data_IF_770602268017
#
_entry.id   IF_770602268017
#
_cell.length_a   1.000
_cell.length_b   1.000
_cell.length_c   1.000
_cell.angle_alpha   90.00
_cell.angle_beta   90.00
_cell.angle_gamma   90.00
#
_symmetry.space_group_name_H-M   'P 1'
#
loop_
_entity.id
_entity.type
_entity.pdbx_description
1 polymer ?
#
# COMPACT_ATOMS: atom_id res chain seq x y z
N UNK A 1 22.89 -15.23 -13.48
CA UNK A 1 23.31 -14.82 -12.89
C UNK A 1 22.36 -14.77 -11.06
N UNK A 2 23.51 -14.79 -10.03
CA UNK A 2 23.18 -15.72 -9.15
C UNK A 2 21.56 -16.13 -8.06
N UNK A 3 21.45 -17.33 -8.29
CA UNK A 3 19.80 -17.45 -7.44
C UNK A 3 19.63 -16.93 -6.13
N UNK A 4 20.67 -16.61 -5.24
CA UNK A 4 21.23 -16.19 -4.54
C UNK A 4 20.77 -14.23 -4.11
N UNK A 5 21.05 -13.63 -5.46
CA UNK A 5 20.96 -12.53 -5.35
C UNK A 5 19.35 -12.36 -5.56
N UNK A 6 18.69 -13.37 -6.57
CA UNK A 6 16.98 -13.24 -6.51
C UNK A 6 16.46 -13.53 -5.09
N UNK A 7 16.53 -14.67 -4.29
CA UNK A 7 16.30 -14.99 -2.73
C UNK A 7 16.35 -13.48 -1.74
N UNK A 8 17.54 -12.83 -1.76
CA UNK A 8 17.92 -11.78 -0.85
C UNK A 8 16.89 -10.91 -1.78
N UNK A 9 17.32 -10.65 -2.71
CA UNK A 9 15.52 -9.49 -3.27
C UNK A 9 14.21 -9.75 -2.94
N UNK A 10 13.99 -11.13 -2.78
CA UNK A 10 12.50 -11.66 -2.42
C UNK A 10 12.76 -11.41 -1.26
N UNK A 11 13.24 -11.87 -0.16
CA UNK A 11 13.51 -11.51 1.16
C UNK A 11 13.17 -10.30 1.51
N UNK A 12 14.05 -9.35 1.09
CA UNK A 12 13.72 -7.81 0.84
C UNK A 12 12.06 -7.48 0.25
N UNK A 13 11.67 -7.78 -0.68
CA UNK A 13 10.21 -7.26 -1.17
C UNK A 13 8.97 -7.96 0.11
N UNK A 14 9.34 -9.51 0.83
CA UNK A 14 8.78 -9.83 2.03
C UNK A 14 8.60 -8.66 3.22
N UNK A 15 9.85 -8.24 3.49
CA UNK A 15 10.13 -7.47 4.41
C UNK A 15 9.55 -5.97 4.17
N UNK A 16 9.90 -5.23 2.73
CA UNK A 16 8.77 -4.02 2.00
C UNK A 16 7.26 -4.50 2.23
N UNK A 17 6.68 -5.83 2.03
CA UNK A 17 5.27 -6.07 1.98
C UNK A 17 4.97 -6.14 3.42
N UNK A 18 5.56 -6.98 3.97
CA UNK A 18 4.92 -6.90 5.89
C UNK A 18 4.82 -5.37 6.44
N UNK A 19 6.11 -4.42 5.79
CA UNK A 19 6.12 -3.25 6.47
C UNK A 19 4.57 -2.60 6.21
N UNK A 20 4.33 -3.03 4.62
CA UNK A 20 2.92 -2.15 3.81
C UNK A 20 2.18 -2.33 4.81
N UNK A 21 1.82 -3.91 5.37
CA UNK A 21 0.50 -4.55 5.81
C UNK A 21 0.52 -4.02 7.12
N UNK A 22 1.57 -3.69 8.26
CA UNK A 22 1.61 -3.53 9.38
C UNK A 22 1.20 -1.65 9.11
N UNK A 23 1.59 -0.66 8.55
CA UNK A 23 1.12 0.74 8.26
C UNK A 23 -0.45 0.38 8.05
N UNK A 24 -0.83 -0.58 6.95
CA UNK A 24 -2.25 -0.10 6.64
C UNK A 24 -2.95 -1.13 7.85
N UNK A 25 -3.06 -1.52 8.56
CA UNK A 25 -3.46 -2.25 10.01
C UNK A 25 -3.60 -1.12 10.57
N UNK A 26 -2.26 0.00 11.04
CA UNK A 26 -2.29 1.01 12.06
C UNK A 26 -2.92 1.98 11.44
N UNK A 27 -2.69 2.15 9.96
CA UNK A 27 -3.41 3.31 9.54
C UNK A 27 -5.15 3.21 9.77
N UNK A 28 -5.92 2.14 9.40
CA UNK A 28 -7.14 1.38 9.39
C UNK A 28 -8.03 1.56 10.70
N UNK A 29 -6.96 1.10 11.29
CA UNK A 29 -7.05 1.13 12.78
C UNK A 29 -7.07 2.38 13.78
N UNK A 30 -6.41 2.82 13.27
CA UNK A 30 -6.98 4.62 13.65
C UNK A 30 -7.77 5.14 13.29
N UNK A 31 -7.86 4.79 11.96
CA UNK A 31 -9.34 5.64 11.59
C UNK A 31 -10.54 5.07 12.30
N UNK A 32 -10.61 3.85 12.51
CA UNK A 32 -11.65 2.93 13.43
C UNK A 32 -11.65 3.65 14.56
N UNK A 33 -10.91 3.59 15.50
CA UNK A 33 -10.85 4.10 16.71
C UNK A 33 -11.21 5.67 16.79
N UNK A 34 -10.71 6.36 16.19
CA UNK A 34 -11.46 8.16 15.83
C UNK A 34 -13.01 8.07 15.38
N UNK A 35 -13.37 7.03 15.00
CA UNK A 35 -14.91 7.32 14.24
C UNK A 35 -15.37 6.68 16.06
N UNK A 36 -14.73 5.59 16.35
CA UNK A 36 -15.84 5.08 17.77
C UNK A 36 -15.49 6.03 18.85
N UNK A 37 -14.48 6.90 18.79
CA UNK A 37 -14.73 7.74 19.77
C UNK A 37 -15.28 9.42 19.50
N UNK A 38 -15.19 9.60 18.21
CA UNK A 38 -16.78 10.17 17.82
C UNK A 38 -18.27 9.60 18.14
N UNK A 39 -18.33 8.50 18.04
CA UNK A 39 -19.46 8.15 18.41
C UNK A 39 -19.99 7.53 20.15
N UNK A 40 -18.74 8.33 20.66
CA UNK A 40 -18.58 7.55 22.24
C UNK A 40 -19.86 9.11 22.28
N UNK A 41 -20.93 8.23 23.12
CA UNK A 41 -21.77 9.23 23.69
C UNK A 41 -20.99 10.07 25.06
N UNK A 42 -19.94 10.04 25.27
CA UNK A 42 -19.35 10.97 26.70
C UNK A 42 -18.52 11.79 25.99
N UNK A 43 -17.98 12.01 24.75
CA UNK A 43 -16.97 12.07 24.11
C UNK A 43 -17.55 13.09 22.54
N UNK A 44 -18.95 12.68 21.81
CA UNK A 44 -19.21 13.27 21.02
C UNK A 44 -19.43 14.38 21.37
N UNK A 45 -18.91 15.08 20.26
CA UNK A 45 -19.23 16.98 19.86
C UNK A 45 -20.48 17.28 19.28
N UNK A 46 -21.92 16.07 18.80
CA UNK A 46 -23.01 16.55 18.65
C UNK A 46 -23.54 15.11 18.91
N UNK A 47 -24.30 15.13 20.08
CA UNK A 47 -24.93 13.94 20.54
C UNK A 47 -25.96 13.56 19.69
N UNK A 48 -26.31 12.69 19.02
CA UNK A 48 -27.11 11.81 18.07
C UNK A 48 -27.03 11.72 16.75
N UNK A 49 -25.69 12.40 15.80
CA UNK A 49 -25.14 11.60 15.02
C UNK A 49 -24.26 10.50 14.72
N UNK A 50 -24.67 9.47 14.12
CA UNK A 50 -24.05 8.19 13.87
C UNK A 50 -23.01 8.61 13.22
N UNK A 51 -21.86 8.29 13.50
CA UNK A 51 -20.38 8.80 11.80
C UNK A 51 -20.22 7.44 11.52
N UNK A 52 -20.54 6.93 10.53
CA UNK A 52 -19.80 5.72 9.84
C UNK A 52 -18.33 5.97 9.32
N UNK A 53 -17.66 5.14 9.38
CA UNK A 53 -16.35 4.76 8.36
C UNK A 53 -16.85 4.28 7.20
N UNK A 54 -17.13 5.67 5.90
CA UNK A 54 -16.94 5.47 4.73
C UNK A 54 -15.88 5.18 4.47
N UNK A 55 -15.58 3.57 3.90
CA UNK A 55 -14.42 3.45 2.78
C UNK A 55 -14.59 3.73 1.23
N UNK A 56 -14.04 4.38 0.75
CA UNK A 56 -14.39 4.40 -0.94
C UNK A 56 -12.97 3.31 -1.39
N UNK A 57 -13.75 3.27 -2.93
CA UNK A 57 -13.49 2.14 -3.72
C UNK A 57 -11.89 1.71 -3.46
N UNK A 58 -11.05 3.56 -3.47
CA UNK A 58 -9.60 3.35 -3.46
C UNK A 58 -9.25 2.14 -2.68
N UNK A 59 -10.04 2.84 -1.20
CA UNK A 59 -9.25 1.86 0.27
C UNK A 59 -9.83 0.50 0.15
N UNK A 60 -10.43 0.21 -0.68
CA UNK A 60 -10.68 -1.00 -0.70
C UNK A 60 -9.81 -1.81 -1.59
N UNK A 61 -9.13 -1.49 -2.40
CA UNK A 61 -8.45 -1.77 -3.28
C UNK A 61 -6.85 -1.77 -2.71
N UNK A 62 -7.13 -0.88 -2.51
CA UNK A 62 -5.05 -0.33 -1.31
C UNK A 62 -5.47 -1.39 0.21
N UNK A 63 -6.22 -2.47 0.75
CA UNK A 63 -6.23 -2.89 1.21
C UNK A 63 -5.90 -4.22 0.85
N UNK A 64 -7.33 -4.56 0.06
CA UNK A 64 -7.04 -6.28 -0.90
C UNK A 64 -5.55 -5.88 -1.22
N UNK A 65 -5.10 -5.44 -2.46
CA UNK A 65 -3.32 -5.06 -2.58
C UNK A 65 -2.58 -5.16 -1.91
N UNK A 66 -2.50 -5.03 -1.14
CA UNK A 66 -1.51 -5.00 0.24
C UNK A 66 -1.39 -6.67 0.77
N UNK A 67 -2.44 -7.25 1.08
CA UNK A 67 -2.77 -7.89 1.84
C UNK A 67 -2.52 -9.65 0.52
N UNK A 68 -2.92 -9.47 -0.74
CA UNK A 68 -2.64 -10.24 -1.31
C UNK A 68 -1.39 -10.17 -2.04
N UNK A 69 -0.62 -9.04 -1.97
CA UNK A 69 1.00 -8.90 -2.30
C UNK A 69 1.87 -9.50 -1.31
N UNK A 70 1.42 -9.50 0.23
CA UNK A 70 1.84 -9.93 1.43
C UNK A 70 2.28 -11.71 1.05
N UNK A 71 1.01 -11.79 1.18
CA UNK A 71 0.36 -14.07 0.75
C UNK A 71 1.68 -14.12 -0.38
N UNK A 72 1.47 -13.33 -1.43
CA UNK A 72 2.04 -13.72 -2.57
C UNK A 72 3.96 -13.67 -1.89
N UNK A 73 4.48 -12.61 -1.49
CA UNK A 73 5.57 -13.31 -1.30
C UNK A 73 5.84 -13.82 0.17
N UNK A 74 5.12 -13.84 0.81
CA UNK A 74 5.04 -14.93 1.60
C UNK A 74 5.03 -16.96 1.36
N UNK A 75 4.43 -16.74 0.49
CA UNK A 75 4.22 -18.08 -0.64
C UNK A 75 5.09 -18.29 -1.19
N UNK A 76 6.17 -17.08 -2.06
CA UNK A 76 7.12 -17.31 -2.84
C UNK A 76 8.22 -17.68 -1.83
N UNK A 77 8.43 -17.44 -0.99
CA UNK A 77 9.76 -17.72 0.25
C UNK A 77 9.51 -19.17 0.44
N UNK A 78 8.21 -20.04 1.07
CA UNK A 78 7.76 -21.02 0.93
C UNK A 78 8.15 -22.21 0.41
N UNK A 79 8.92 -21.82 -1.11
CA UNK A 79 9.02 -22.66 -1.83
C UNK A 79 8.08 -23.58 -2.74
N UNK A 80 6.96 -23.82 -2.50
CA UNK A 80 5.67 -24.50 -2.37
C UNK A 80 5.65 -24.21 -3.80
N UNK A 81 5.70 -25.45 -4.67
CA UNK A 81 5.90 -25.38 -6.21
C UNK A 81 4.13 -25.34 -6.79
N UNK A 82 3.25 -25.40 -6.08
CA UNK A 82 2.10 -25.33 -6.49
C UNK A 82 1.43 -24.46 -7.33
N UNK A 83 1.79 -23.09 -7.51
CA UNK A 83 1.19 -22.20 -8.20
C UNK A 83 2.49 -22.26 -9.45
N UNK A 84 2.02 -21.96 -10.51
CA UNK A 84 2.59 -21.14 -12.28
C UNK A 84 3.36 -20.59 -11.95
N UNK A 85 4.17 -19.92 -12.09
CA UNK A 85 5.49 -18.74 -11.87
C UNK A 85 4.29 -17.78 -12.72
N UNK A 86 3.76 -18.30 -14.03
CA UNK A 86 3.80 -17.12 -14.99
C UNK A 86 2.57 -16.22 -14.24
N UNK A 87 1.22 -17.29 -14.31
CA UNK A 87 0.28 -16.76 -13.35
C UNK A 87 0.13 -15.55 -11.94
N UNK A 88 1.40 -15.90 -10.94
CA UNK A 88 1.98 -15.19 -10.03
C UNK A 88 2.57 -14.15 -10.58
N UNK A 89 3.34 -14.16 -11.56
CA UNK A 89 4.23 -12.84 -12.15
C UNK A 89 2.67 -11.80 -12.74
N UNK A 90 1.99 -12.47 -13.47
CA UNK A 90 0.75 -11.59 -14.10
C UNK A 90 0.29 -11.30 -12.78
N UNK A 91 -0.45 -12.19 -11.57
CA UNK A 91 -1.40 -11.52 -10.76
C UNK A 91 -0.31 -10.43 -10.33
N UNK A 92 0.67 -10.80 -9.10
CA UNK A 92 1.32 -9.99 -8.76
C UNK A 92 2.26 -8.15 -9.34
N UNK A 93 1.94 -8.77 -10.84
CA UNK A 93 2.63 -7.26 -11.85
C UNK A 93 0.68 -6.54 -11.76
N UNK A 94 -0.38 -7.19 -12.11
CA UNK A 94 -1.85 -6.31 -11.35
C UNK A 94 -1.70 -5.75 -10.13
N UNK A 95 -1.87 -6.65 -8.97
CA UNK A 95 -1.42 -6.20 -7.79
C UNK A 95 -0.74 -4.72 -7.47
N UNK A 96 0.56 -4.59 -8.18
CA UNK A 96 1.39 -3.58 -7.93
C UNK A 96 1.23 -2.77 -8.81
N UNK A 97 0.40 -2.17 -10.19
CA UNK A 97 0.31 -1.49 -11.08
C UNK A 97 -1.01 -1.18 -10.42
N UNK A 98 -1.88 -1.61 -9.50
CA UNK A 98 -3.14 -1.05 -8.63
C UNK A 98 -3.01 -0.36 -7.57
N UNK A 99 -1.68 -0.50 -6.91
CA UNK A 99 -1.21 0.41 -5.57
C UNK A 99 -0.41 1.36 -6.29
N UNK A 100 0.13 1.20 -7.52
CA UNK A 100 0.95 2.46 -8.02
C UNK A 100 -0.30 3.27 -8.52
N UNK A 101 -1.28 3.34 -9.40
CA UNK A 101 -2.29 4.25 -9.47
C UNK A 101 -3.07 4.48 -8.40
N UNK A 102 -3.42 3.90 -7.56
CA UNK A 102 -4.13 4.18 -6.30
C UNK A 102 -3.25 5.53 -5.23
N UNK A 103 -2.03 4.94 -4.98
CA UNK A 103 -1.33 5.80 -4.66
C UNK A 103 -0.72 7.23 -5.13
N UNK A 104 -0.89 6.83 -6.61
CA UNK A 104 -0.60 8.62 -6.97
C UNK A 104 -1.89 9.33 -7.74
N UNK A 105 -2.98 8.36 -7.20
CA UNK A 105 -4.30 9.27 -6.85
C UNK A 105 -4.52 10.08 -5.85
N UNK A 106 -3.82 9.70 -4.91
CA UNK A 106 -4.04 10.15 -3.61
C UNK A 106 -2.84 10.89 -3.63
N UNK A 107 -1.83 11.15 -4.06
CA UNK A 107 -1.06 11.79 -4.10
C UNK A 107 -1.21 13.23 -5.14
N UNK A 108 -2.20 12.70 -6.08
CA UNK A 108 -2.59 13.99 -6.92
C UNK A 108 -3.82 14.92 -5.88
N UNK A 109 -4.39 13.86 -5.54
CA UNK A 109 -5.55 14.62 -4.88
C UNK A 109 -5.57 15.84 -3.68
N UNK A 110 -4.15 15.26 -2.80
CA UNK A 110 -3.15 15.79 -2.11
C UNK A 110 -2.64 16.99 -2.19
N UNK A 111 -2.00 16.74 -4.10
CA UNK A 111 -1.60 18.12 -4.30
C UNK A 111 -2.77 19.07 -4.75
N UNK A 112 -3.95 18.66 -5.18
CA UNK A 112 -4.90 19.82 -5.66
C UNK A 112 -5.44 20.28 -4.53
N UNK A 113 -5.90 19.53 -3.41
CA UNK A 113 -6.07 20.18 -2.22
C UNK A 113 -5.32 21.40 -1.56
N UNK A 114 -4.03 21.16 -1.14
CA UNK A 114 -2.91 22.10 -1.19
C UNK A 114 -3.07 23.45 -2.25
N UNK A 115 -3.58 22.99 -3.19
CA UNK A 115 -3.39 24.34 -4.23
C UNK A 115 -4.79 25.06 -4.02
N UNK A 116 -5.71 24.70 -3.81
CA UNK A 116 -6.97 24.92 -3.49
C UNK A 116 -6.91 25.73 -2.16
N UNK A 117 -6.06 25.92 -1.59
CA UNK A 117 -5.59 26.35 0.30
C UNK A 117 -5.23 27.78 0.01
N UNK A 118 -4.34 27.59 -0.95
CA UNK A 118 -3.40 28.47 -1.22
C UNK A 118 -3.87 29.55 -2.21
N UNK A 119 -5.26 29.21 -2.79
CA UNK A 119 -5.63 29.79 -4.43
C UNK A 119 -6.85 30.96 -3.19
N UNK A 120 -7.44 30.46 -2.02
CA UNK A 120 -8.42 30.79 -0.73
C UNK A 120 -7.60 31.72 -0.07
N UNK A 121 -6.46 32.80 -0.49
CA UNK A 121 -5.50 33.18 0.63
C UNK A 121 -5.45 33.07 2.10
N UNK A 122 -5.77 31.60 2.46
CA UNK A 122 -6.22 31.61 3.73
C UNK A 122 -4.68 31.46 4.62
N UNK A 123 -4.30 32.12 5.74
CA UNK A 123 -3.03 32.27 6.08
C UNK A 123 -2.09 30.90 6.85
N UNK A 124 -3.30 29.80 7.10
CA UNK A 124 -2.35 28.48 7.24
C UNK A 124 -2.10 28.17 5.72
N UNK A 125 -0.42 28.10 6.12
CA UNK A 125 0.57 27.24 4.77
C UNK A 125 0.27 25.99 4.50
N UNK A 126 -0.79 25.31 4.33
CA UNK A 126 -0.58 24.41 3.72
C UNK A 126 -0.26 23.44 3.06
N UNK A 127 1.27 22.94 3.06
CA UNK A 127 2.09 22.63 2.20
C UNK A 127 1.94 21.12 1.97
N UNK A 128 1.87 20.65 0.53
CA UNK A 128 1.47 18.93 0.42
C UNK A 128 2.89 18.24 0.97
N UNK A 129 2.12 16.98 1.53
CA UNK A 129 2.85 16.10 2.41
C UNK A 129 4.10 16.60 3.58
N UNK A 130 3.43 17.79 4.14
CA UNK A 130 3.66 18.42 5.55
C UNK A 130 2.30 18.12 6.05
N UNK A 131 2.61 17.60 7.77
CA UNK A 131 1.59 17.95 8.72
C UNK A 131 2.29 18.79 9.79
N UNK A 132 1.18 20.06 9.96
CA UNK A 132 1.49 20.80 10.62
C UNK A 132 0.17 21.32 11.29
N UNK A 133 0.22 20.86 12.52
CA UNK A 133 -0.92 21.21 13.50
C UNK A 133 -1.19 20.32 14.58
N UNK A 134 -2.86 20.07 14.69
CA UNK A 134 -3.01 19.72 15.87
C UNK A 134 -2.90 18.13 15.61
N UNK A 135 -3.39 17.75 14.21
CA UNK A 135 -3.30 16.30 14.20
C UNK A 135 -2.10 15.73 13.16
N UNK A 136 -0.99 16.10 13.43
CA UNK A 136 0.47 15.56 12.87
C UNK A 136 0.51 14.04 12.71
N UNK A 137 0.20 13.20 13.75
CA UNK A 137 0.34 11.91 14.36
C UNK A 137 -0.52 11.32 12.93
N UNK A 138 -1.56 11.51 12.82
CA UNK A 138 -3.10 11.00 12.00
C UNK A 138 -2.38 11.43 10.64
N UNK A 139 -1.92 12.27 10.31
CA UNK A 139 -1.64 13.00 8.97
C UNK A 139 0.01 12.30 8.51
N UNK A 140 0.54 11.84 9.53
CA UNK A 140 1.86 11.00 9.12
C UNK A 140 1.79 10.31 8.88
N UNK A 141 1.08 9.33 9.30
CA UNK A 141 0.99 7.61 9.41
C UNK A 141 0.33 7.79 7.95
N UNK A 142 -1.11 8.67 7.34
CA UNK A 142 -1.60 8.24 6.23
C UNK A 142 -0.42 8.53 5.24
N UNK A 143 0.13 9.36 5.19
CA UNK A 143 1.71 9.62 4.51
C UNK A 143 2.47 8.89 4.58
N UNK A 144 2.60 8.46 5.47
CA UNK A 144 3.91 7.28 5.60
C UNK A 144 3.44 5.67 4.77
N UNK A 145 2.08 5.50 5.09
CA UNK A 145 1.00 4.44 4.36
C UNK A 145 1.00 4.35 3.00
N UNK A 146 0.96 5.41 2.59
CA UNK A 146 0.78 5.88 0.92
C UNK A 146 2.02 5.53 0.35
N UNK A 147 3.01 6.32 1.13
CA UNK A 147 4.63 6.06 0.33
C UNK A 147 5.36 4.83 0.33
N UNK A 148 4.41 3.87 1.10
CA UNK A 148 5.13 2.55 1.73
C UNK A 148 4.65 1.77 0.92
N UNK A 149 3.11 2.11 0.50
CA UNK A 149 2.23 1.31 -0.71
C UNK A 149 3.09 1.37 -1.92
N UNK A 150 3.55 2.64 -2.13
CA UNK A 150 3.69 3.33 -3.41
C UNK A 150 5.33 2.38 -4.20
N UNK A 151 6.03 2.15 -2.58
CA UNK A 151 7.28 1.88 -2.96
C UNK A 151 7.52 0.08 -3.09
N UNK A 152 6.11 -0.07 -1.93
CA UNK A 152 6.07 -1.97 -2.37
C UNK A 152 5.66 -1.99 -3.67
N UNK A 153 4.55 -1.26 -4.50
CA UNK A 153 4.30 -1.62 -5.86
C UNK A 153 5.16 -1.36 -6.97
N UNK A 154 6.32 -0.02 -6.75
CA UNK A 154 7.33 -0.33 -7.63
C UNK A 154 8.48 -1.22 -7.87
N UNK A 155 8.88 -1.20 -6.42
CA UNK A 155 9.74 -2.52 -6.16
C UNK A 155 8.73 -4.05 -6.60
N UNK A 156 7.52 -4.38 -6.45
CA UNK A 156 7.13 -5.81 -6.86
C UNK A 156 6.90 -5.89 -8.15
N UNK A 157 6.97 -4.48 -9.06
CA UNK A 157 7.04 -4.21 -10.17
C UNK A 157 8.05 -4.87 -11.13
N UNK A 158 9.35 -3.93 -10.14
CA UNK A 158 10.96 -4.28 -10.81
C UNK A 158 11.09 -5.83 -10.72
N UNK A 159 10.80 -6.82 -9.43
CA UNK A 159 10.77 -8.07 -9.21
C UNK A 159 10.11 -8.23 -10.87
N UNK A 160 9.22 -8.22 -10.80
CA UNK A 160 8.19 -9.24 -12.10
C UNK A 160 8.99 -9.25 -13.23
N UNK A 161 9.34 -7.55 -13.71
CA UNK A 161 10.24 -7.27 -15.17
C UNK A 161 11.45 -8.33 -14.93
N UNK A 162 12.24 -8.30 -13.47
CA UNK A 162 13.62 -8.75 -13.16
C UNK A 162 13.19 -10.55 -13.90
N UNK A 163 12.04 -11.02 -12.88
CA UNK A 163 11.77 -12.23 -13.19
C UNK A 163 11.22 -12.57 -14.63
N UNK A 164 10.65 -12.07 -15.44
CA UNK A 164 10.03 -12.35 -17.11
C UNK A 164 11.78 -12.23 -17.58
N UNK A 165 12.82 -10.98 -17.51
CA UNK A 165 13.71 -10.93 -18.34
C UNK A 165 14.68 -12.07 -17.92
N UNK A 166 14.85 -12.36 -16.54
CA UNK A 166 15.85 -13.27 -16.56
C UNK A 166 15.82 -14.44 -16.46
N UNK A 167 15.04 -15.07 -16.57
CA UNK A 167 14.77 -16.85 -16.45
C UNK A 167 14.13 -17.11 -17.39
N UNK A 168 14.64 -18.03 -18.21
CA UNK A 168 14.01 -18.73 -19.31
C UNK A 168 12.68 -19.33 -19.00
N UNK A 169 11.70 -19.20 -20.39
CA UNK A 169 10.42 -19.43 -20.41
C UNK A 169 10.24 -21.21 -20.66
N UNK A 170 11.29 -21.92 -20.35
CA UNK A 170 11.04 -23.22 -20.59
C UNK A 170 11.98 -23.69 -19.18
N UNK A 171 11.12 -24.48 -18.30
CA UNK A 171 12.04 -25.68 -17.82
C UNK A 171 12.30 -26.70 -18.93
N UNK A 172 13.41 -26.59 -19.16
CA UNK A 172 13.94 -28.46 -19.66
C UNK A 172 13.39 -29.17 -19.18
N UNK A 173 12.59 -30.41 -19.54
CA UNK A 173 12.20 -31.43 -19.00
C UNK A 173 13.40 -32.14 -19.51
N UNK A 174 14.18 -32.46 -18.29
CA UNK A 174 15.49 -33.01 -18.24
C UNK A 174 14.98 -34.63 -17.97
N UNK A 175 14.32 -35.10 -18.57
CA UNK A 175 13.80 -36.56 -18.50
C UNK A 175 15.55 -37.19 -18.06
N UNK A 176 15.11 -38.00 -16.95
CA UNK A 176 16.22 -38.85 -16.89
C UNK A 176 15.68 -40.26 -16.41
#
# INVERSE_FOLDING_TARGET
MSSIAHHRYRLWMMFLATLNLVMMIADYSFLAALVAKANDPYDSMTPGDTHTLLLFWNDYVLIVATVLIFFSYYYTLRGKRHTNRFARGVYVLALAVLLIIVAAKYIDEQIKFASIFIATGSSLIYKPFTCVGAETTSCNLILANIFIALFTGVFSLFEVLWTFSFKPLEAKQEYH
#
